data_IF_457023329532
#
_entry.id   IF_457023329532
#
_cell.length_a   1.000
_cell.length_b   1.000
_cell.length_c   1.000
_cell.angle_alpha   90.00
_cell.angle_beta   90.00
_cell.angle_gamma   90.00
#
_symmetry.space_group_name_H-M   'P 1'
#
loop_
_entity.id
_entity.type
_entity.pdbx_description
1 polymer ?
#
# COMPACT_ATOMS: atom_id res chain seq x y z
N UNK A 1 27.37 3.58 -9.06
CA UNK A 1 25.73 3.19 -8.55
C UNK A 1 26.04 4.01 -7.47
N UNK A 2 24.89 4.83 -7.09
CA UNK A 2 24.61 5.31 -6.06
C UNK A 2 24.42 5.05 -5.03
N UNK A 3 25.18 5.35 -3.66
CA UNK A 3 24.54 4.76 -2.55
C UNK A 3 23.40 5.43 -2.16
N UNK A 4 22.52 4.39 -1.58
CA UNK A 4 20.79 5.31 -1.43
C UNK A 4 20.70 4.47 -0.04
N UNK A 5 19.61 5.05 1.02
CA UNK A 5 18.96 4.71 2.05
C UNK A 5 17.54 4.91 2.09
N UNK A 6 16.84 3.65 1.54
CA UNK A 6 15.45 3.53 1.67
C UNK A 6 14.91 3.72 2.87
N UNK A 7 15.01 2.57 3.82
CA UNK A 7 14.48 3.03 5.43
C UNK A 7 16.31 2.35 6.28
N UNK A 8 16.29 3.86 7.21
CA UNK A 8 17.43 3.94 8.41
C UNK A 8 16.78 2.93 9.56
N UNK A 9 17.78 2.24 10.33
CA UNK A 9 17.51 1.63 11.53
C UNK A 9 17.73 2.85 12.40
N UNK A 10 17.93 3.95 12.29
CA UNK A 10 18.84 5.23 13.06
C UNK A 10 17.04 5.96 13.23
N UNK A 11 16.02 5.65 12.30
CA UNK A 11 14.76 6.45 11.80
C UNK A 11 13.79 5.96 12.91
N UNK A 12 12.45 6.97 12.49
CA UNK A 12 11.63 6.47 13.21
C UNK A 12 10.52 5.68 12.51
N UNK A 13 9.93 4.92 13.10
CA UNK A 13 8.95 3.93 12.22
C UNK A 13 7.77 4.24 12.27
N UNK A 14 6.89 4.60 11.53
CA UNK A 14 5.17 4.76 11.64
C UNK A 14 4.23 3.87 10.62
N UNK A 15 3.55 3.21 11.45
CA UNK A 15 3.03 2.32 11.72
C UNK A 15 1.10 2.21 11.05
N UNK A 16 0.90 2.51 9.80
CA UNK A 16 -0.49 2.91 9.23
C UNK A 16 -1.20 1.96 8.60
N UNK A 17 -2.49 2.59 8.31
CA UNK A 17 -3.12 1.31 7.79
C UNK A 17 -4.00 2.72 6.07
N UNK A 18 -4.06 2.01 5.46
CA UNK A 18 -4.56 3.38 4.38
C UNK A 18 -5.98 2.80 3.70
N UNK A 19 -6.49 1.85 4.36
CA UNK A 19 -8.16 1.11 3.75
C UNK A 19 -8.53 0.44 5.24
N UNK A 20 -9.57 1.28 5.30
CA UNK A 20 -10.40 0.95 6.02
C UNK A 20 -11.56 1.60 6.25
N UNK A 21 -12.77 0.74 6.75
CA UNK A 21 -14.44 1.51 6.78
C UNK A 21 -15.11 1.62 8.15
N UNK A 22 -15.70 2.57 8.33
CA UNK A 22 -16.33 3.37 9.31
C UNK A 22 -17.59 3.03 8.93
N UNK A 23 -18.64 3.15 9.73
CA UNK A 23 -20.31 3.70 9.59
C UNK A 23 -20.68 4.49 8.92
N UNK A 24 -19.91 5.32 8.34
CA UNK A 24 -19.84 6.47 7.47
C UNK A 24 -20.40 5.95 5.92
N UNK A 25 -19.52 5.18 5.80
CA UNK A 25 -20.08 3.68 4.62
C UNK A 25 -20.98 2.68 4.75
N UNK A 26 -19.94 1.41 4.84
CA UNK A 26 -20.15 0.20 4.93
C UNK A 26 -20.03 -0.99 6.28
N UNK A 27 -18.66 -0.01 6.75
CA UNK A 27 -18.11 -0.69 8.27
C UNK A 27 -19.18 -0.55 8.95
N UNK A 28 -18.79 -1.20 10.56
CA UNK A 28 -19.90 -1.49 11.35
C UNK A 28 -19.25 -0.28 12.80
N UNK A 29 -18.62 0.14 13.14
CA UNK A 29 -17.98 0.98 14.16
C UNK A 29 -17.82 2.26 13.62
N UNK A 30 -18.19 3.40 14.87
CA UNK A 30 -17.93 4.56 14.58
C UNK A 30 -16.48 4.80 14.29
N UNK A 31 -16.23 6.54 13.87
CA UNK A 31 -15.03 6.47 13.23
C UNK A 31 -13.72 6.78 14.36
N UNK A 32 -14.28 7.08 15.50
CA UNK A 32 -13.74 7.53 17.03
C UNK A 32 -13.50 5.56 17.10
N UNK A 33 -14.70 5.01 17.57
CA UNK A 33 -14.70 3.34 17.99
C UNK A 33 -13.21 2.84 16.92
N UNK A 34 -13.04 2.80 15.40
CA UNK A 34 -11.81 2.55 14.98
C UNK A 34 -10.80 2.97 15.00
N UNK A 35 -10.20 4.45 15.34
CA UNK A 35 -9.40 5.04 15.48
C UNK A 35 -8.72 4.45 16.56
N UNK A 36 -9.51 4.32 18.11
CA UNK A 36 -8.76 3.84 19.08
C UNK A 36 -8.60 2.30 18.83
N UNK A 37 -8.94 1.44 18.35
CA UNK A 37 -8.65 0.26 18.09
C UNK A 37 -7.55 -0.26 17.48
N UNK A 38 -7.39 1.24 16.35
CA UNK A 38 -5.47 0.86 15.78
C UNK A 38 -4.74 1.89 16.96
N UNK A 39 -4.99 3.15 17.39
CA UNK A 39 -3.94 3.48 18.15
C UNK A 39 -3.52 2.01 19.63
N UNK A 40 -4.52 1.87 19.71
CA UNK A 40 -4.32 0.36 20.80
C UNK A 40 -3.47 -1.02 20.31
N UNK A 41 -3.78 -1.02 18.66
CA UNK A 41 -2.21 -1.94 18.00
C UNK A 41 -1.57 -1.22 17.69
N UNK A 42 -1.05 0.15 18.29
CA UNK A 42 0.14 0.65 17.54
C UNK A 42 0.59 1.05 16.54
N UNK A 43 -0.83 1.65 15.82
CA UNK A 43 -0.90 2.79 14.70
C UNK A 43 -0.78 3.89 14.82
N UNK A 44 0.07 4.44 14.31
CA UNK A 44 0.40 5.89 14.21
C UNK A 44 -0.51 7.00 13.27
N UNK A 45 -0.74 6.05 12.29
CA UNK A 45 -1.55 7.15 11.46
C UNK A 45 -2.50 6.13 10.56
N UNK A 46 -3.83 6.73 10.32
CA UNK A 46 -4.91 5.92 9.43
C UNK A 46 -5.48 6.72 8.21
N UNK A 47 -5.54 6.14 7.17
CA UNK A 47 -6.75 6.88 6.65
C UNK A 47 -8.36 6.03 6.65
N UNK A 48 -9.24 7.14 7.34
CA UNK A 48 -10.85 6.26 7.27
C UNK A 48 -10.96 6.59 5.41
N UNK A 49 -11.37 5.54 4.91
CA UNK A 49 -11.30 5.54 3.38
C UNK A 49 -12.48 4.92 3.50
N UNK A 50 -13.27 5.91 3.79
CA UNK A 50 -15.00 5.55 3.55
C UNK A 50 -14.99 5.84 2.02
N UNK A 51 -15.98 4.91 1.79
CA UNK A 51 -16.64 4.20 0.27
C UNK A 51 -17.43 6.12 -0.21
N UNK A 52 -16.43 6.59 -1.05
CA UNK A 52 -17.26 7.80 -1.86
C UNK A 52 -17.11 9.18 -0.68
N UNK A 53 -16.73 8.91 0.58
CA UNK A 53 -16.70 9.87 1.13
C UNK A 53 -15.14 10.45 1.49
N UNK A 54 -14.91 11.23 1.15
CA UNK A 54 -13.34 12.18 1.48
C UNK A 54 -13.23 12.36 2.67
N UNK A 55 -12.68 11.82 3.56
CA UNK A 55 -12.87 12.10 5.10
C UNK A 55 -11.19 13.21 5.40
N UNK A 56 -11.90 14.00 6.41
CA UNK A 56 -10.82 15.09 7.32
C UNK A 56 -11.05 14.98 8.07
N UNK A 57 -10.28 13.65 9.40
CA UNK A 57 -10.50 13.55 10.41
C UNK A 57 -9.50 14.57 11.23
N UNK A 58 -9.36 15.90 11.22
CA UNK A 58 -7.89 16.21 11.84
C UNK A 58 -8.46 16.20 13.50
N UNK A 59 -9.64 16.22 13.92
CA UNK A 59 -10.14 16.03 15.44
C UNK A 59 -9.40 15.01 16.33
N UNK A 60 -8.57 13.93 15.70
CA UNK A 60 -8.45 12.75 15.84
C UNK A 60 -6.83 12.67 15.85
N UNK A 61 -6.16 13.77 15.34
CA UNK A 61 -4.63 14.10 15.28
C UNK A 61 -4.30 14.64 16.77
N UNK A 62 -2.86 14.26 17.00
CA UNK A 62 -2.10 14.52 18.42
C UNK A 62 -0.31 14.20 18.16
N UNK A 63 0.03 14.24 18.73
CA UNK A 63 1.68 14.26 18.47
C UNK A 63 1.67 12.83 18.35
N UNK A 64 1.32 11.78 18.53
CA UNK A 64 1.83 10.09 18.62
C UNK A 64 0.66 9.41 17.33
N UNK A 65 -0.19 10.20 17.10
CA UNK A 65 -1.27 9.57 15.98
C UNK A 65 -1.99 10.71 14.85
N UNK A 66 -2.18 10.30 13.72
CA UNK A 66 -2.58 11.68 12.81
C UNK A 66 -3.37 10.82 11.65
N UNK A 67 -4.41 11.33 11.17
CA UNK A 67 -5.15 10.32 10.23
C UNK A 67 -4.87 11.25 8.66
N UNK A 68 -4.58 10.68 7.45
CA UNK A 68 -4.39 11.29 6.50
C UNK A 68 -5.74 11.28 5.64
N UNK A 69 -5.79 12.29 4.99
CA UNK A 69 -7.38 12.55 4.12
C UNK A 69 -7.27 12.15 2.73
N UNK A 70 -8.70 11.23 2.92
CA UNK A 70 -8.81 10.22 1.61
C UNK A 70 -10.05 9.47 1.79
N UNK A 71 -10.19 9.05 0.76
CA UNK A 71 -11.59 7.99 0.72
C UNK A 71 -11.00 6.58 -0.03
N UNK A 72 -12.03 5.67 -0.40
CA UNK A 72 -11.98 4.56 -1.35
C UNK A 72 -13.20 4.70 -1.82
N UNK A 73 -12.28 4.82 -3.23
CA UNK A 73 -13.91 5.35 -4.75
C UNK A 73 -13.63 3.88 -5.22
N UNK A 74 -14.97 3.90 -5.22
CA UNK A 74 -15.11 2.43 -6.33
C UNK A 74 -16.80 2.25 -6.62
N UNK A 75 -17.03 1.36 -7.37
CA UNK A 75 -18.42 1.18 -7.99
C UNK A 75 -18.10 0.58 -9.40
N UNK A 76 -19.04 -0.07 -10.28
CA UNK A 76 -19.39 0.01 -11.40
C UNK A 76 -19.13 1.33 -12.16
N UNK A 77 -18.29 1.35 -13.01
CA UNK A 77 -18.34 2.35 -14.06
C UNK A 77 -19.39 2.13 -15.54
N UNK A 78 -20.29 2.36 -15.70
CA UNK A 78 -21.31 2.55 -16.60
C UNK A 78 -20.89 2.73 -17.68
N UNK A 79 -19.42 3.05 -18.36
CA UNK A 79 -18.85 2.76 -19.45
C UNK A 79 -18.46 1.91 -19.83
N UNK A 80 -17.99 1.15 -18.64
CA UNK A 80 -17.24 -0.25 -19.03
C UNK A 80 -18.46 -1.08 -19.11
N UNK A 81 -19.76 -0.98 -19.70
CA UNK A 81 -20.63 -1.86 -19.59
C UNK A 81 -20.83 -3.23 -20.72
N UNK A 82 -19.85 -2.91 -22.01
CA UNK A 82 -19.35 -4.10 -23.23
C UNK A 82 -18.10 -5.01 -22.27
N UNK A 83 -19.22 -5.86 -21.65
CA UNK A 83 -19.10 -7.14 -21.48
C UNK A 83 -17.31 -7.49 -20.16
N UNK A 84 -17.08 -5.78 -19.78
CA UNK A 84 -16.32 -5.68 -18.86
C UNK A 84 -16.62 -4.97 -17.72
N UNK A 85 -17.77 -5.61 -16.73
CA UNK A 85 -17.77 -5.37 -15.57
C UNK A 85 -16.77 -5.01 -14.42
N UNK A 86 -15.70 -4.47 -14.57
CA UNK A 86 -14.70 -3.98 -14.34
C UNK A 86 -14.46 -3.70 -13.32
N UNK A 87 -15.06 -3.59 -11.97
CA UNK A 87 -15.20 -2.65 -10.66
C UNK A 87 -13.58 -2.05 -10.35
N UNK A 88 -13.48 -1.06 -10.56
CA UNK A 88 -12.04 -0.64 -9.98
C UNK A 88 -12.46 -0.51 -8.65
N UNK A 89 -11.87 -0.25 -7.48
CA UNK A 89 -11.42 0.13 -6.56
C UNK A 89 -10.16 0.72 -6.07
N UNK A 90 -10.64 2.39 -5.80
CA UNK A 90 -8.83 3.25 -5.65
C UNK A 90 -8.78 3.90 -4.11
N UNK A 91 -8.05 3.60 -3.30
CA UNK A 91 -7.83 4.37 -2.33
C UNK A 91 -7.20 5.43 -2.82
N UNK A 92 -7.52 6.88 -2.01
CA UNK A 92 -7.54 8.55 -2.76
C UNK A 92 -6.74 8.37 -1.84
N UNK A 93 -5.43 9.16 -1.64
CA UNK A 93 -4.31 9.92 -0.59
C UNK A 93 -4.20 11.31 -0.65
N UNK A 94 -4.41 12.18 0.36
CA UNK A 94 -4.67 13.47 0.30
C UNK A 94 -3.08 13.70 0.17
N UNK A 95 -2.37 14.32 -0.90
CA UNK A 95 -0.68 14.51 -0.67
C UNK A 95 -0.18 16.38 -0.89
N UNK A 96 -0.51 16.59 0.61
CA UNK A 96 -0.26 18.03 0.60
C UNK A 96 1.11 18.58 0.02
N UNK A 97 1.78 18.01 -0.25
CA UNK A 97 3.17 18.08 -1.03
C UNK A 97 3.12 18.61 -2.58
N UNK A 98 1.69 18.00 -3.17
CA UNK A 98 1.32 18.42 -4.65
C UNK A 98 0.72 19.90 -4.38
N UNK A 99 1.37 20.88 -4.80
CA UNK A 99 0.74 22.21 -5.08
C UNK A 99 -0.71 21.83 -6.13
N UNK A 100 -1.39 22.29 -5.71
CA UNK A 100 -2.79 22.71 -6.52
C UNK A 100 -3.78 23.50 -6.20
N UNK A 101 -4.73 24.23 -7.04
CA UNK A 101 -5.46 25.33 -7.29
C UNK A 101 -6.43 25.06 -5.88
N UNK A 102 -7.17 23.63 -6.19
CA UNK A 102 -8.45 22.93 -5.64
C UNK A 102 -7.96 21.79 -4.55
N UNK A 103 -7.95 21.42 -3.20
CA UNK A 103 -8.01 20.14 -3.23
C UNK A 103 -9.45 19.33 -3.29
N UNK A 104 -9.50 17.95 -2.97
CA UNK A 104 -10.88 17.62 -3.30
C UNK A 104 -11.76 17.46 -2.43
N UNK A 105 -12.11 18.09 -1.66
CA UNK A 105 -12.98 18.47 -0.47
C UNK A 105 -14.04 18.45 -0.61
N UNK A 106 -14.88 18.36 -1.53
CA UNK A 106 -16.15 18.48 -1.60
C UNK A 106 -16.64 17.13 -1.43
N UNK A 107 -15.99 16.53 -1.74
CA UNK A 107 -16.39 14.91 -1.45
C UNK A 107 -17.04 14.19 -0.48
N UNK A 108 -17.02 15.49 0.63
CA UNK A 108 -17.58 14.51 1.76
C UNK A 108 -19.12 14.69 1.99
N UNK A 109 -19.66 15.22 1.08
CA UNK A 109 -21.21 15.62 0.92
C UNK A 109 -21.96 14.31 0.04
N UNK A 110 -21.38 13.33 -0.63
CA UNK A 110 -21.96 12.21 -1.59
C UNK A 110 -22.39 11.10 -0.80
N UNK A 111 -23.80 10.64 -1.25
CA UNK A 111 -24.53 9.95 -0.22
C UNK A 111 -23.90 8.07 -0.83
N UNK A 112 -23.29 7.45 0.01
CA UNK A 112 -23.26 6.10 -0.37
C UNK A 112 -24.71 5.71 -0.78
N UNK A 113 -24.55 4.37 -2.06
CA UNK A 113 -23.88 4.39 -2.98
C UNK A 113 -23.90 4.89 -3.79
N UNK A 114 -22.59 5.40 -4.20
CA UNK A 114 -22.51 6.52 -5.38
C UNK A 114 -22.52 5.72 -6.93
N UNK A 115 -23.14 6.36 -7.85
CA UNK A 115 -22.59 5.81 -9.07
C UNK A 115 -21.12 6.76 -9.42
N UNK A 116 -20.33 6.74 -9.94
CA UNK A 116 -19.18 7.60 -11.02
C UNK A 116 -20.30 8.31 -11.87
N UNK A 117 -19.57 9.92 -11.54
CA UNK A 117 -20.15 10.76 -12.37
C UNK A 117 -19.52 10.77 -13.84
N UNK A 118 -21.18 10.68 -14.14
CA UNK A 118 -21.11 10.73 -15.84
C UNK A 118 -20.35 9.77 -16.64
N UNK A 119 -19.70 9.72 -18.16
CA UNK A 119 -19.30 8.81 -18.62
C UNK A 119 -17.65 8.87 -18.61
N UNK A 120 -16.97 9.15 -17.09
CA UNK A 120 -15.68 9.42 -16.62
C UNK A 120 -15.02 7.85 -17.41
N UNK A 121 -13.97 7.95 -18.24
CA UNK A 121 -13.28 6.82 -18.32
C UNK A 121 -12.07 6.29 -16.54
N UNK A 122 -11.57 5.15 -16.20
CA UNK A 122 -10.67 4.86 -15.12
C UNK A 122 -9.40 6.31 -15.75
N UNK A 123 -8.95 6.59 -16.92
CA UNK A 123 -7.83 7.30 -16.75
C UNK A 123 -8.54 8.48 -16.75
N UNK A 124 -9.07 9.54 -16.61
CA UNK A 124 -10.05 10.69 -16.99
C UNK A 124 -10.52 10.81 -15.03
N UNK A 125 -10.72 9.07 -14.21
CA UNK A 125 -11.11 9.45 -12.96
C UNK A 125 -9.52 9.62 -12.26
N UNK A 126 -8.51 8.48 -12.61
CA UNK A 126 -7.60 8.75 -11.84
C UNK A 126 -6.90 10.15 -11.97
N UNK A 127 -6.22 10.86 -13.11
CA UNK A 127 -6.38 12.16 -13.64
C UNK A 127 -6.95 13.12 -12.53
N UNK A 128 -8.18 13.20 -12.98
CA UNK A 128 -8.78 14.12 -12.01
C UNK A 128 -8.36 14.30 -10.26
N UNK A 129 -8.62 12.74 -9.93
CA UNK A 129 -7.74 12.39 -8.56
C UNK A 129 -6.32 13.32 -8.39
N UNK A 130 -6.03 12.81 -9.37
CA UNK A 130 -4.21 13.26 -9.17
C UNK A 130 -4.42 15.16 -9.42
N UNK A 131 -4.83 15.57 -10.39
CA UNK A 131 -5.43 17.08 -10.26
C UNK A 131 -5.36 17.81 -9.19
N UNK A 132 -6.19 16.97 -8.29
CA UNK A 132 -6.82 17.51 -6.99
C UNK A 132 -5.85 17.05 -5.86
N UNK A 133 -4.55 16.56 -6.33
CA UNK A 133 -3.32 16.53 -5.32
C UNK A 133 -3.07 15.26 -4.43
N UNK A 134 -3.93 14.00 -4.92
CA UNK A 134 -4.14 13.05 -4.60
C UNK A 134 -3.05 12.37 -4.92
N UNK A 135 -2.76 10.48 -4.51
CA UNK A 135 -1.79 9.88 -5.13
C UNK A 135 -3.55 8.80 -4.68
N UNK A 136 -3.11 7.74 -5.72
CA UNK A 136 -4.26 6.99 -6.57
C UNK A 136 -3.48 5.40 -6.38
N UNK A 137 -3.95 4.28 -5.17
CA UNK A 137 -3.69 3.09 -5.32
C UNK A 137 -4.76 2.13 -5.54
N UNK A 138 -4.40 1.42 -6.31
CA UNK A 138 -5.59 -0.08 -6.60
C UNK A 138 -6.04 -0.61 -5.85
N UNK A 139 -7.27 -1.00 -5.75
CA UNK A 139 -7.13 -1.74 -4.61
C UNK A 139 -7.39 -3.26 -4.88
N UNK A 140 -6.88 -4.28 -4.05
CA UNK A 140 -7.61 -5.59 -4.11
C UNK A 140 -7.67 -6.27 -5.55
N UNK A 141 -6.65 -6.02 -6.44
CA UNK A 141 -6.90 -6.34 -7.86
C UNK A 141 -7.15 -7.75 -8.15
N UNK A 142 -7.01 -9.04 -7.11
CA UNK A 142 -7.49 -9.91 -7.14
C UNK A 142 -8.88 -10.21 -6.89
N UNK A 143 -9.20 -9.32 -5.73
CA UNK A 143 -10.66 -9.35 -5.39
C UNK A 143 -11.65 -9.06 -6.85
N UNK A 144 -11.49 -8.31 -7.39
CA UNK A 144 -11.76 -7.79 -8.67
C UNK A 144 -11.61 -8.59 -9.74
N UNK A 145 -11.04 -9.24 -9.72
CA UNK A 145 -10.60 -10.65 -10.78
C UNK A 145 -10.30 -9.84 -12.14
N UNK A 146 -9.54 -8.83 -11.76
CA UNK A 146 -9.30 -7.79 -13.37
C UNK A 146 -8.13 -8.70 -13.87
N UNK A 147 -8.05 -8.19 -14.80
CA UNK A 147 -6.91 -8.94 -15.78
C UNK A 147 -5.55 -8.34 -15.76
N UNK A 148 -4.44 -8.89 -15.97
CA UNK A 148 -3.51 -7.95 -16.19
C UNK A 148 -3.24 -6.97 -17.34
N UNK A 149 -4.22 -7.51 -18.49
CA UNK A 149 -3.70 -7.03 -19.65
C UNK A 149 -4.56 -5.50 -19.61
N UNK A 150 -5.77 -5.60 -18.57
CA UNK A 150 -6.51 -4.18 -18.28
C UNK A 150 -5.60 -3.41 -17.43
N UNK A 151 -5.44 -4.17 -16.00
CA UNK A 151 -4.62 -3.26 -15.45
C UNK A 151 -3.28 -2.15 -15.66
N UNK A 152 -2.84 -3.24 -16.71
CA UNK A 152 -1.10 -2.80 -17.00
C UNK A 152 -1.96 -0.99 -17.99
N UNK A 153 -3.15 -1.56 -18.68
CA UNK A 153 -3.57 0.23 -19.36
C UNK A 153 -3.60 1.87 -18.25
N UNK A 154 -3.52 1.17 -17.16
CA UNK A 154 -3.57 2.17 -16.32
C UNK A 154 -1.93 2.54 -15.70
N UNK A 155 -2.10 3.56 -14.94
CA UNK A 155 -1.15 4.62 -14.24
C UNK A 155 -1.39 4.52 -12.67
N UNK A 156 -1.16 4.16 -11.72
CA UNK A 156 -1.70 3.97 -11.03
C UNK A 156 -0.15 4.17 -9.83
N UNK A 157 -0.29 5.07 -8.76
CA UNK A 157 0.98 5.40 -7.78
C UNK A 157 1.42 4.11 -7.19
N UNK A 158 0.79 2.86 -6.36
CA UNK A 158 0.76 2.11 -5.85
C UNK A 158 -0.24 0.79 -5.91
N UNK A 159 0.07 0.03 -5.78
CA UNK A 159 -1.19 -1.27 -6.10
C UNK A 159 -1.34 -2.34 -4.32
N UNK A 160 -2.31 -2.33 -4.19
CA UNK A 160 -2.53 -3.62 -2.28
C UNK A 160 -1.85 -4.81 -3.01
N UNK A 161 -0.93 -5.09 -2.30
CA UNK A 161 -0.21 -6.30 -2.83
C UNK A 161 -1.04 -7.58 -1.64
N UNK A 162 -1.28 -6.80 -0.26
CA UNK A 162 -1.90 -7.25 0.68
C UNK A 162 -3.35 -7.16 1.05
N UNK A 163 -4.36 -7.27 1.09
CA UNK A 163 -5.45 -6.96 1.66
C UNK A 163 -6.03 -8.17 2.89
N UNK A 164 -6.46 -7.68 3.83
CA UNK A 164 -6.25 -8.57 4.89
C UNK A 164 -8.43 -9.06 5.00
N UNK A 165 -9.17 -8.13 4.29
CA UNK A 165 -10.54 -8.30 4.93
C UNK A 165 -10.57 -9.77 3.60
N UNK A 166 -10.31 -9.13 2.43
CA UNK A 166 -10.51 -10.39 1.07
C UNK A 166 -9.54 -11.45 1.31
N UNK A 167 -9.18 -12.21 1.96
CA UNK A 167 -8.58 -13.06 3.03
C UNK A 167 -9.33 -14.15 3.39
N UNK A 168 -10.22 -13.33 4.29
CA UNK A 168 -11.15 -14.54 4.97
C UNK A 168 -12.65 -14.70 4.33
N UNK A 169 -13.23 -13.58 2.58
CA UNK A 169 -13.89 -13.77 2.28
C UNK A 169 -13.87 -13.92 0.87
N UNK A 170 -12.78 -14.43 0.50
CA UNK A 170 -12.42 -15.27 -0.89
C UNK A 170 -11.27 -15.87 -1.29
N UNK A 171 -10.21 -15.48 0.32
CA UNK A 171 -8.89 -16.26 -0.07
C UNK A 171 -8.03 -15.34 -1.28
N UNK A 172 -8.19 -14.42 -1.47
CA UNK A 172 -7.77 -13.18 -2.93
C UNK A 172 -6.87 -11.89 -1.89
N UNK A 173 -6.39 -12.11 -1.26
CA UNK A 173 -5.65 -11.04 -0.56
C UNK A 173 -4.13 -10.76 -0.89
N UNK A 174 -3.63 -12.00 -2.27
CA UNK A 174 -2.36 -11.41 -2.39
C UNK A 174 -2.20 -10.77 -4.10
N UNK A 175 -1.70 -9.66 -4.01
CA UNK A 175 -1.70 -8.92 -5.26
C UNK A 175 -0.29 -8.98 -5.91
N UNK A 176 0.46 -9.71 -5.22
CA UNK A 176 1.81 -9.78 -5.41
C UNK A 176 2.36 -10.09 -6.74
N UNK A 177 1.42 -10.86 -7.43
CA UNK A 177 1.54 -11.30 -8.86
C UNK A 177 1.08 -10.42 -10.09
N UNK A 178 0.21 -9.21 -9.70
CA UNK A 178 -0.04 -8.08 -10.69
C UNK A 178 1.09 -7.27 -10.70
N UNK A 179 1.60 -6.69 -9.23
CA UNK A 179 2.86 -6.13 -9.04
C UNK A 179 4.04 -6.68 -9.71
N UNK A 180 4.48 -7.74 -9.82
CA UNK A 180 5.75 -8.08 -10.48
C UNK A 180 5.39 -8.12 -12.31
N UNK A 181 3.89 -8.74 -12.65
CA UNK A 181 3.87 -8.28 -14.06
C UNK A 181 3.74 -6.56 -14.49
N UNK A 182 3.16 -6.11 -13.46
CA UNK A 182 3.04 -4.35 -13.99
C UNK A 182 4.97 -3.79 -13.90
N UNK A 183 5.75 -4.39 -12.70
CA UNK A 183 6.95 -3.70 -12.78
C UNK A 183 7.64 -4.69 -14.07
N UNK A 184 7.35 -5.85 -14.72
CA UNK A 184 8.13 -6.30 -15.92
C UNK A 184 8.34 -5.90 -16.74
N UNK A 185 6.18 -5.41 -17.07
CA UNK A 185 5.98 -4.84 -18.13
C UNK A 185 6.82 -2.88 -18.06
N UNK A 186 7.57 -2.93 -16.92
CA UNK A 186 8.30 -1.30 -16.72
C UNK A 186 7.04 0.26 -16.19
N UNK A 187 5.79 -0.73 -15.79
CA UNK A 187 5.80 0.53 -14.94
C UNK A 187 6.74 0.37 -13.25
N UNK A 188 6.11 1.63 -12.73
CA UNK A 188 6.86 2.48 -11.88
C UNK A 188 5.95 2.51 -10.70
N UNK A 189 5.86 1.03 -9.80
CA UNK A 189 4.57 1.02 -9.68
C UNK A 189 5.02 0.40 -7.58
N UNK A 190 4.89 1.30 -7.19
CA UNK A 190 4.82 0.91 -5.52
C UNK A 190 3.51 -0.08 -4.44
N UNK A 191 4.04 -0.38 -3.46
CA UNK A 191 3.16 -1.36 -2.76
C UNK A 191 2.45 -1.45 -1.87
N UNK A 192 1.49 -1.52 -1.48
CA UNK A 192 0.68 -1.12 -0.21
C UNK A 192 0.26 -2.84 0.27
N UNK A 193 0.42 -2.99 1.63
CA UNK A 193 -0.57 -4.06 2.38
C UNK A 193 -1.22 -3.10 2.98
N UNK A 194 -2.84 -3.47 3.71
CA UNK A 194 -3.66 -3.01 3.72
C UNK A 194 -4.88 -3.69 4.69
N UNK A 195 -5.82 -3.24 6.04
CA UNK A 195 -7.09 -4.16 6.07
C UNK A 195 -7.79 -4.42 5.39
N UNK A 196 -8.76 -2.82 4.68
CA UNK A 196 -9.71 -2.98 4.14
C UNK A 196 -11.09 -3.36 5.09
N UNK A 197 -11.14 -3.32 6.51
CA UNK A 197 -11.58 -3.53 7.76
C UNK A 197 -13.00 -3.27 7.89
N UNK A 198 -13.82 -3.53 8.14
CA UNK A 198 -15.26 -3.48 7.93
C UNK A 198 -16.16 -3.94 9.66
N UNK A 199 -14.82 -4.19 10.01
CA UNK A 199 -15.84 -5.08 11.47
C UNK A 199 -16.78 -5.88 11.15
N UNK A 200 -16.64 -7.11 10.61
CA UNK A 200 -17.78 -8.21 9.91
C UNK A 200 -18.45 -8.98 11.58
N UNK A 201 -19.02 -8.65 12.77
CA UNK A 201 -19.08 -8.95 13.96
C UNK A 201 -19.53 -10.00 13.50
N UNK A 202 -20.53 -10.61 12.63
CA UNK A 202 -21.70 -11.31 12.42
C UNK A 202 -20.95 -12.74 11.95
N UNK A 203 -19.69 -12.43 11.27
CA UNK A 203 -18.86 -13.78 10.55
C UNK A 203 -17.90 -13.90 11.40
N UNK A 204 -18.13 -13.43 12.40
CA UNK A 204 -17.12 -13.71 13.53
C UNK A 204 -15.40 -13.67 13.12
N UNK A 205 -15.05 -12.82 12.19
CA UNK A 205 -13.85 -12.61 11.06
C UNK A 205 -12.70 -11.60 11.83
N UNK A 206 -11.50 -11.57 12.00
CA UNK A 206 -10.74 -10.84 12.64
C UNK A 206 -10.43 -9.63 11.27
N UNK A 207 -10.76 -8.69 10.29
CA UNK A 207 -10.49 -7.37 9.41
C UNK A 207 -9.60 -6.76 9.87
N UNK A 208 -8.88 -6.93 10.80
CA UNK A 208 -8.42 -5.25 10.97
C UNK A 208 -7.33 -5.95 11.98
N UNK A 209 -6.20 -5.25 11.36
CA UNK A 209 -4.40 -5.15 12.34
C UNK A 209 -3.67 -6.44 11.48
N UNK A 210 -4.38 -6.99 9.92
CA UNK A 210 -3.61 -7.96 9.33
C UNK A 210 -2.68 -7.49 8.13
N UNK A 211 -2.81 -6.18 7.72
CA UNK A 211 -2.15 -5.96 6.87
C UNK A 211 -1.73 -3.90 7.45
N UNK A 212 -0.54 -4.04 6.89
CA UNK A 212 -0.01 -2.14 7.30
C UNK A 212 0.98 -1.98 6.03
N UNK A 213 1.49 -0.95 6.35
CA UNK A 213 2.48 -0.20 5.69
C UNK A 213 3.45 0.51 6.96
N UNK A 214 4.96 0.63 6.88
CA UNK A 214 5.68 1.35 7.58
C UNK A 214 6.27 2.39 7.35
N UNK A 215 6.22 3.47 7.26
CA UNK A 215 6.73 4.81 6.91
C UNK A 215 8.16 4.84 7.67
N UNK A 216 9.08 5.22 7.20
CA UNK A 216 10.36 5.60 7.62
C UNK A 216 10.62 7.20 7.93
N UNK A 217 10.70 7.90 8.91
CA UNK A 217 10.64 9.53 9.02
C UNK A 217 10.89 9.83 10.24
N UNK A 218 11.61 10.78 10.26
CA UNK A 218 12.04 12.16 11.43
C UNK A 218 10.95 12.20 12.17
N UNK A 219 8.97 12.73 11.56
CA UNK A 219 8.71 13.58 12.85
C UNK A 219 7.14 12.64 12.14
N UNK A 220 6.06 12.22 12.66
CA UNK A 220 5.15 12.21 12.78
C UNK A 220 4.40 13.71 11.73
N UNK A 221 3.83 14.24 10.56
CA UNK A 221 2.89 14.98 10.16
C UNK A 221 2.89 14.34 8.99
N UNK A 222 1.18 15.05 8.39
CA UNK A 222 1.14 14.62 7.17
C UNK A 222 1.78 14.48 6.03
N UNK A 223 2.58 16.09 6.14
CA UNK A 223 3.26 16.39 5.35
C UNK A 223 4.82 15.60 4.52
N UNK A 224 5.35 14.75 5.80
CA UNK A 224 6.47 14.32 6.35
C UNK A 224 6.13 12.60 5.38
N UNK A 225 5.08 12.52 6.05
CA UNK A 225 4.68 11.12 5.99
C UNK A 225 4.21 11.00 4.69
N UNK A 226 3.61 11.56 3.56
CA UNK A 226 3.13 11.60 2.21
C UNK A 226 4.44 11.51 1.18
N UNK A 227 5.45 12.47 1.65
CA UNK A 227 6.71 12.94 1.18
C UNK A 227 7.34 10.99 1.12
N UNK A 228 7.78 10.99 2.38
CA UNK A 228 8.13 9.42 2.34
C UNK A 228 7.51 7.93 1.27
N UNK A 229 5.64 8.33 1.97
CA UNK A 229 5.52 7.47 1.34
C UNK A 229 5.58 7.40 -0.41
N UNK A 230 6.05 8.86 -0.99
CA UNK A 230 5.69 9.08 -2.44
C UNK A 230 7.15 8.76 -2.85
N UNK A 231 8.07 8.93 -2.05
CA UNK A 231 9.16 8.57 -2.53
C UNK A 231 9.86 6.79 -2.24
N UNK A 232 8.83 5.94 -1.79
CA UNK A 232 9.00 4.72 -1.85
C UNK A 232 9.64 4.58 -0.27
N UNK A 233 10.30 5.30 0.56
CA UNK A 233 10.82 5.08 2.05
C UNK A 233 9.80 4.31 2.94
N UNK A 234 9.22 3.60 2.85
CA UNK A 234 8.70 2.78 3.47
C UNK A 234 8.46 0.97 3.09
N UNK A 235 7.52 0.30 3.73
CA UNK A 235 7.53 -1.16 3.25
C UNK A 235 5.89 -1.49 3.70
N UNK A 236 5.44 -2.48 3.01
CA UNK A 236 4.11 -3.29 3.33
C UNK A 236 4.46 -4.76 4.31
N UNK A 237 3.64 -4.92 5.20
CA UNK A 237 3.69 -6.22 5.99
C UNK A 237 2.57 -6.53 6.43
N UNK A 238 2.37 -7.82 6.72
CA UNK A 238 1.51 -8.72 7.09
C UNK A 238 1.89 -9.40 8.36
N UNK A 239 3.45 -8.79 9.02
CA UNK A 239 3.83 -9.67 10.08
C UNK A 239 5.06 -9.06 10.49
N UNK A 240 6.32 -9.41 9.75
CA UNK A 240 7.96 -9.33 9.85
C UNK A 240 8.14 -7.80 9.83
N UNK A 241 8.82 -7.13 10.33
CA UNK A 241 9.75 -5.96 10.61
C UNK A 241 10.82 -5.82 9.14
N UNK A 242 10.95 -4.74 9.12
CA UNK A 242 12.11 -4.13 7.74
C UNK A 242 12.87 -2.92 8.44
N UNK A 243 13.76 -3.34 9.32
CA UNK A 243 14.38 -2.15 9.91
C UNK A 243 15.89 -1.15 9.32
N UNK A 244 16.24 -1.73 8.27
CA UNK A 244 17.08 -1.04 7.26
C UNK A 244 17.01 -2.05 5.69
N UNK A 245 17.16 -0.92 4.59
CA UNK A 245 16.97 -1.15 3.44
C UNK A 245 17.89 -0.06 2.60
N UNK A 246 18.62 -0.23 1.78
CA UNK A 246 19.57 0.17 1.57
C UNK A 246 20.59 -0.17 0.65
N UNK A 247 20.91 0.62 -1.05
CA UNK A 247 22.02 0.32 -1.64
C UNK A 247 23.01 1.05 -0.86
N UNK A 248 24.60 0.17 -0.89
CA UNK A 248 25.57 1.05 -0.60
C UNK A 248 26.62 -0.30 -1.60
N UNK A 249 27.38 0.72 -2.32
CA UNK A 249 28.71 -0.18 -2.94
C UNK A 249 28.13 -1.22 -4.06
N UNK A 250 27.40 -0.62 -4.82
CA UNK A 250 26.60 -1.96 -5.77
C UNK A 250 26.33 -3.18 -5.60
N UNK A 251 25.79 -2.89 -3.78
CA UNK A 251 25.08 -4.36 -3.19
C UNK A 251 23.17 -3.79 -2.67
N UNK A 252 22.92 -4.44 -2.69
CA UNK A 252 21.09 -4.11 -1.86
C UNK A 252 21.98 -4.60 -0.42
N UNK A 253 21.29 -4.20 0.69
CA UNK A 253 21.73 -4.84 2.09
C UNK A 253 20.21 -4.37 2.90
N UNK A 254 19.40 -6.15 3.60
CA UNK A 254 18.42 -5.64 4.03
C UNK A 254 18.89 -6.10 5.15
N UNK A 255 18.46 -5.58 6.56
CA UNK A 255 17.97 -6.04 7.59
C UNK A 255 16.47 -5.81 8.41
N UNK A 256 16.21 -7.23 8.69
CA UNK A 256 14.74 -7.56 9.27
C UNK A 256 14.83 -7.95 10.69
N UNK A 257 13.52 -8.15 10.81
CA UNK A 257 13.06 -9.69 12.08
C UNK A 257 13.36 -10.58 11.77
N UNK A 258 13.33 -11.76 12.56
CA UNK A 258 13.39 -13.28 12.51
C UNK A 258 12.38 -13.64 11.21
N UNK A 259 12.52 -14.04 10.37
CA UNK A 259 12.50 -14.75 9.30
C UNK A 259 12.92 -15.87 8.77
N UNK A 260 11.90 -16.62 8.20
CA UNK A 260 12.47 -18.12 8.05
C UNK A 260 12.88 -17.88 6.29
N UNK A 261 12.80 -16.82 5.53
CA UNK A 261 13.35 -16.42 4.41
C UNK A 261 13.50 -15.12 3.57
N UNK A 262 13.91 -14.99 3.09
CA UNK A 262 14.80 -13.69 2.04
C UNK A 262 14.64 -13.38 0.77
N UNK A 263 14.02 -13.18 -0.06
CA UNK A 263 14.08 -12.84 -1.84
C UNK A 263 13.64 -11.83 -2.40
N UNK A 264 15.36 -12.06 -2.87
CA UNK A 264 15.53 -10.42 -3.82
C UNK A 264 15.17 -10.86 -4.87
N UNK A 265 13.42 -10.56 -5.70
CA UNK A 265 13.00 -10.08 -6.59
C UNK A 265 13.24 -9.32 -7.76
N UNK A 266 13.80 -9.76 -8.86
CA UNK A 266 14.17 -8.82 -9.77
C UNK A 266 13.98 -9.18 -11.16
N UNK A 267 14.15 -8.55 -12.69
CA UNK A 267 13.49 -8.75 -13.44
C UNK A 267 14.44 -7.92 -14.71
N UNK A 268 14.88 -8.39 -15.95
CA UNK A 268 14.83 -9.84 -16.22
C UNK A 268 15.88 -11.04 -15.63
N UNK A 269 17.11 -9.88 -15.25
CA UNK A 269 18.00 -11.33 -14.27
C UNK A 269 17.47 -11.30 -13.19
N UNK A 270 17.26 -12.62 -12.77
CA UNK A 270 16.66 -13.27 -11.43
C UNK A 270 17.58 -12.84 -10.00
N UNK A 271 16.35 -12.15 -9.15
CA UNK A 271 17.57 -12.05 -8.11
C UNK A 271 18.26 -13.70 -7.28
N UNK A 272 18.26 -13.63 -6.07
CA UNK A 272 18.73 -14.45 -5.07
C UNK A 272 17.32 -14.67 -3.97
N UNK A 273 17.61 -16.18 -3.21
CA UNK A 273 17.11 -16.09 -1.96
C UNK A 273 18.02 -16.99 -0.82
N UNK A 274 17.70 -16.26 0.03
CA UNK A 274 18.28 -17.65 1.14
C UNK A 274 16.91 -17.71 2.38
N UNK A 275 17.18 -19.34 2.40
CA UNK A 275 15.77 -19.99 3.10
C UNK A 275 16.45 -20.57 4.33
N UNK A 276 16.00 -20.09 5.77
CA UNK A 276 15.99 -21.68 7.04
C UNK A 276 15.09 -22.52 7.18
N UNK A 277 15.27 -23.56 6.26
CA UNK A 277 14.32 -24.23 6.01
C UNK A 277 13.67 -25.05 7.27
N UNK A 278 14.36 -25.58 8.71
CA UNK A 278 14.08 -26.03 9.40
C UNK A 278 13.77 -24.88 11.18
N UNK A 279 13.84 -23.64 10.78
CA UNK A 279 13.97 -22.71 11.49
C UNK A 279 14.76 -22.71 12.60
N UNK A 280 15.78 -23.31 12.62
CA UNK A 280 16.99 -23.45 13.70
C UNK A 280 18.07 -22.31 13.48
N UNK A 281 17.94 -21.68 12.13
CA UNK A 281 18.75 -20.55 12.39
C UNK A 281 18.19 -19.63 11.51
N UNK A 282 17.11 -18.69 12.65
CA UNK A 282 16.17 -17.41 11.39
C UNK A 282 17.24 -16.38 11.34
N UNK A 283 17.03 -15.68 9.69
CA UNK A 283 17.50 -15.06 9.19
C UNK A 283 16.95 -13.43 9.80
N UNK A 284 18.21 -12.80 9.64
CA UNK A 284 17.95 -11.29 10.25
C UNK A 284 18.51 -10.05 9.43
N UNK A 285 19.38 -10.52 8.12
CA UNK A 285 19.96 -9.90 6.91
C UNK A 285 20.18 -10.84 5.81
N UNK A 286 20.00 -10.10 4.67
CA UNK A 286 20.68 -10.31 3.49
C UNK A 286 21.43 -9.27 3.08
N UNK A 287 22.23 -10.20 1.64
CA UNK A 287 22.86 -9.19 1.05
C UNK A 287 22.61 -9.59 -1.10
N UNK A 288 22.60 -8.74 -1.43
CA UNK A 288 22.31 -9.16 -3.42
C UNK A 288 23.46 -8.29 -3.75
N UNK A 289 24.55 -8.50 -4.61
CA UNK A 289 25.19 -7.94 -5.56
C UNK A 289 24.31 -7.59 -6.86
N UNK A 290 23.99 -6.46 -6.98
CA UNK A 290 23.65 -6.00 -8.21
C UNK A 290 24.05 -6.24 -9.44
N UNK A 291 23.16 -6.62 -10.45
CA UNK A 291 23.85 -7.27 -11.62
C UNK A 291 23.28 -6.08 -12.45
N UNK A 292 23.86 -5.04 -12.96
CA UNK A 292 23.76 -3.86 -14.36
C UNK A 292 21.91 -4.09 -15.55
N UNK A 293 21.98 -5.54 -15.25
CA UNK A 293 20.97 -5.91 -16.21
C UNK A 293 19.69 -5.66 -16.23
N UNK A 294 19.59 -5.79 -14.19
CA UNK A 294 18.40 -5.77 -13.86
C UNK A 294 17.44 -4.81 -13.94
N UNK A 295 16.33 -4.85 -14.35
CA UNK A 295 15.47 -3.32 -14.21
C UNK A 295 15.23 -3.01 -12.80
N UNK A 296 14.94 -3.82 -11.94
CA UNK A 296 14.41 -3.13 -10.36
C UNK A 296 15.24 -4.93 -9.29
N UNK A 297 14.82 -4.04 -8.23
CA UNK A 297 14.96 -5.06 -6.88
C UNK A 297 14.37 -4.74 -5.93
N UNK A 298 13.41 -5.94 -5.84
CA UNK A 298 12.50 -5.53 -4.63
C UNK A 298 12.68 -7.01 -3.16
N UNK A 299 13.01 -6.61 -2.00
CA UNK A 299 13.02 -7.19 -0.93
C UNK A 299 11.58 -8.06 -0.43
N UNK A 300 11.25 -9.91 -0.26
CA UNK A 300 10.33 -10.53 0.60
C UNK A 300 11.04 -11.11 1.68
N UNK A 301 10.05 -10.92 3.00
CA UNK A 301 10.55 -11.57 3.84
C UNK A 301 10.07 -11.94 4.76
N UNK A 302 9.33 -13.56 4.36
CA UNK A 302 8.53 -14.39 5.07
C UNK A 302 8.56 -15.27 6.20
N UNK A 303 8.07 -15.13 7.66
CA UNK A 303 8.40 -15.36 8.70
C UNK A 303 7.99 -16.95 8.85
N UNK A 304 8.12 -17.78 10.19
CA UNK A 304 7.54 -19.01 9.87
C UNK A 304 5.98 -19.46 9.97
N UNK A 305 5.36 -18.48 10.11
CA UNK A 305 3.94 -18.46 9.90
C UNK A 305 3.22 -18.31 8.53
N UNK A 306 4.09 -17.98 7.50
CA UNK A 306 3.70 -17.75 6.20
C UNK A 306 3.26 -15.95 6.24
N UNK A 307 3.67 -15.43 7.26
CA UNK A 307 3.57 -13.68 7.02
C UNK A 307 4.70 -13.17 6.61
N UNK A 308 4.51 -12.08 5.44
CA UNK A 308 5.29 -11.58 4.87
C UNK A 308 5.57 -9.75 5.03
N UNK A 309 6.86 -9.40 4.83
CA UNK A 309 6.99 -8.28 4.77
C UNK A 309 7.77 -8.09 3.21
N UNK A 310 7.36 -6.89 2.96
CA UNK A 310 7.84 -6.50 1.31
C UNK A 310 8.75 -4.86 0.99
N UNK A 311 9.59 -5.03 0.30
CA UNK A 311 10.47 -3.60 0.24
C UNK A 311 9.43 -3.11 -0.90
N UNK A 312 9.43 -2.12 -0.90
CA UNK A 312 9.28 -1.00 -2.71
C UNK A 312 10.53 -1.42 -3.27
N UNK A 313 10.34 -1.22 -4.56
CA UNK A 313 11.85 -1.32 -5.97
C UNK A 313 12.09 -0.26 -6.12
N UNK A 314 13.72 -0.86 -6.15
CA UNK A 314 14.92 -0.12 -6.44
C UNK A 314 14.55 -0.62 -7.93
N UNK A 315 14.73 0.72 -8.51
CA UNK A 315 15.10 0.97 -9.86
C UNK A 315 16.45 0.81 -10.25
N UNK A 316 16.76 0.27 -10.85
CA UNK A 316 18.16 0.33 -11.17
C UNK A 316 19.22 0.96 -11.99
N UNK A 317 18.10 2.33 -12.76
CA UNK A 317 18.26 2.95 -13.52
C UNK A 317 18.87 4.45 -12.35
N UNK A 318 18.08 4.00 -11.34
CA UNK A 318 17.97 5.57 -11.05
C UNK A 318 19.58 5.84 -9.90
N UNK A 319 20.04 4.19 -10.00
CA UNK A 319 21.05 4.13 -9.83
C UNK A 319 22.70 4.29 -9.85
N UNK A 320 22.41 4.24 -11.41
CA UNK A 320 23.38 4.50 -12.53
C UNK A 320 23.63 5.86 -13.21
#
# INVERSE_FOLDING_TARGET
>A
MKNIVYLDKKNKKYKGNTHLHTKWSDGKLEADEVVERYKNLGYHFLCLSDHEIYTRTNEFNNETFITIPGMERGGLNPAFTTNDNIGFHFTVLDDPNIMVSERYYHLQQFEYPQKWEGDLSVTQCIRRLEEHGNLVILNHPEWHMTAFEVMKQYDFFAVEIYNHATEWSLSTSYGTAYWDYALQNGKRLFAIAADDSHDYKDKKILDYGGGWIVVDGDKLTHKELMKNIKEGNYYSSSGPEIYDFRVEDGTVKIQCSKVQAIMFKSWPVRGDFIIDRDGSNPLTEATLKIDPLMAYVRVECIDCNGKAAWTNPIFIKDLL
#
